data_IF_000549365003
#
_entry.id   IF_000549365003
#
_cell.length_a   1.000
_cell.length_b   1.000
_cell.length_c   1.000
_cell.angle_alpha   90.00
_cell.angle_beta   90.00
_cell.angle_gamma   90.00
#
_symmetry.space_group_name_H-M   'P 1'
#
loop_
_entity.id
_entity.type
_entity.pdbx_description
1 polymer ?
#
# COMPACT_ATOMS: atom_id res chain seq x y z
N UNK A 1 17.08 13.04 87.48
CA UNK A 1 18.57 13.45 87.42
C UNK A 1 18.34 12.53 86.16
N UNK A 2 18.02 12.56 84.91
CA UNK A 2 18.97 11.68 83.95
C UNK A 2 19.82 12.57 82.91
N UNK A 3 21.36 12.01 83.07
CA UNK A 3 22.22 12.70 82.46
C UNK A 3 22.73 12.18 80.77
N UNK A 4 22.23 12.92 79.88
CA UNK A 4 22.06 12.52 78.59
C UNK A 4 23.82 12.69 78.17
N UNK A 5 24.33 11.79 78.08
CA UNK A 5 25.37 11.71 77.68
C UNK A 5 25.10 12.32 76.01
N UNK A 6 26.26 13.28 75.35
CA UNK A 6 26.01 13.48 74.12
C UNK A 6 27.13 12.86 73.75
N UNK A 7 26.62 11.72 72.75
CA UNK A 7 27.38 11.21 72.07
C UNK A 7 27.67 11.98 70.64
N UNK A 8 28.96 13.09 71.06
CA UNK A 8 29.37 14.06 69.67
C UNK A 8 30.91 13.08 68.97
N UNK A 9 30.63 12.35 67.88
CA UNK A 9 31.56 11.84 67.00
C UNK A 9 32.28 12.82 66.61
N UNK A 10 33.73 12.66 66.50
CA UNK A 10 34.91 13.37 66.53
C UNK A 10 34.94 14.68 65.10
N UNK A 11 33.79 14.11 63.93
CA UNK A 11 33.81 14.45 62.85
C UNK A 11 32.54 15.43 62.44
N UNK A 12 31.56 16.21 64.22
CA UNK A 12 30.79 17.12 63.60
C UNK A 12 29.67 16.92 63.27
N UNK A 13 29.48 15.57 62.45
CA UNK A 13 27.90 15.52 61.95
C UNK A 13 26.95 14.89 63.22
N UNK A 14 25.88 15.89 63.20
CA UNK A 14 24.11 16.03 64.45
C UNK A 14 23.79 14.60 63.86
N UNK A 15 23.63 13.80 65.12
CA UNK A 15 22.61 12.86 64.55
C UNK A 15 21.11 13.08 64.11
N UNK A 16 20.90 14.31 64.18
CA UNK A 16 20.13 14.99 63.50
C UNK A 16 20.22 14.85 62.01
N UNK A 17 21.27 15.55 61.09
CA UNK A 17 21.43 15.07 60.07
C UNK A 17 21.39 13.98 59.43
N UNK A 18 22.09 12.94 60.18
CA UNK A 18 21.88 11.49 60.00
C UNK A 18 20.71 11.13 59.68
N UNK A 19 19.57 11.38 60.64
CA UNK A 19 17.99 10.92 60.93
C UNK A 19 17.20 11.66 59.66
N UNK A 20 17.64 12.85 59.36
CA UNK A 20 17.17 13.32 58.15
C UNK A 20 18.04 13.25 56.87
N UNK A 21 18.96 12.78 56.76
CA UNK A 21 19.37 11.78 55.57
C UNK A 21 18.91 10.41 55.54
N UNK A 22 18.32 9.62 56.53
CA UNK A 22 18.12 8.04 56.30
C UNK A 22 16.65 8.60 55.79
N UNK A 23 15.76 9.56 56.53
CA UNK A 23 14.16 9.90 56.28
C UNK A 23 14.01 10.36 54.44
N UNK A 24 14.87 11.46 54.20
CA UNK A 24 15.15 11.36 52.09
C UNK A 24 15.53 10.87 51.80
N UNK A 25 16.50 9.46 51.97
CA UNK A 25 16.20 8.62 51.21
C UNK A 25 15.06 7.55 51.22
N UNK A 26 14.40 6.95 52.59
CA UNK A 26 13.39 6.38 52.77
C UNK A 26 12.30 6.94 52.04
N UNK A 27 11.79 8.50 51.65
CA UNK A 27 11.15 9.22 50.66
C UNK A 27 11.37 8.57 49.23
N UNK A 28 12.65 9.06 48.50
CA UNK A 28 12.75 8.91 47.59
C UNK A 28 13.01 7.22 46.81
N UNK A 29 13.13 6.60 48.03
CA UNK A 29 13.08 5.30 47.60
C UNK A 29 11.33 4.54 47.47
N UNK A 30 10.65 4.57 48.12
CA UNK A 30 9.36 4.76 48.29
C UNK A 30 8.79 5.46 46.97
N UNK A 31 8.87 6.71 46.74
CA UNK A 31 8.24 7.51 45.08
C UNK A 31 9.03 6.60 44.10
N UNK A 32 10.46 5.65 44.11
CA UNK A 32 11.05 4.91 42.74
C UNK A 32 10.54 4.03 42.96
N UNK A 33 9.83 3.13 43.92
CA UNK A 33 9.20 1.45 44.08
C UNK A 33 7.79 1.71 43.29
N UNK A 34 6.76 2.92 43.81
CA UNK A 34 5.61 3.11 42.94
C UNK A 34 5.80 3.35 41.76
N UNK A 35 6.85 4.17 41.27
CA UNK A 35 7.25 4.55 39.40
C UNK A 35 7.53 2.86 39.01
N UNK A 36 8.36 2.19 39.56
CA UNK A 36 8.98 0.82 39.04
C UNK A 36 7.49 -0.22 39.11
N UNK A 37 7.03 -0.27 39.73
CA UNK A 37 5.13 -0.66 39.47
C UNK A 37 4.98 -0.17 38.05
N UNK A 38 4.44 1.15 38.32
CA UNK A 38 3.98 1.97 37.11
C UNK A 38 4.29 1.71 35.77
N UNK A 39 5.85 1.19 35.81
CA UNK A 39 6.48 1.52 34.67
C UNK A 39 6.61 -0.43 34.13
N UNK A 40 6.41 -1.47 34.83
CA UNK A 40 6.33 -2.69 34.83
C UNK A 40 4.96 -3.14 34.40
N UNK A 41 3.94 -2.32 34.67
CA UNK A 41 2.66 -2.66 34.22
C UNK A 41 2.12 -2.31 32.72
N UNK A 42 3.05 -0.51 32.75
CA UNK A 42 2.93 -0.40 31.38
C UNK A 42 3.33 -0.46 30.11
N UNK A 43 5.38 -1.36 30.61
CA UNK A 43 5.64 -2.23 29.68
C UNK A 43 4.86 -3.72 29.24
N UNK A 44 3.89 -4.55 30.40
CA UNK A 44 3.45 -5.39 29.60
C UNK A 44 2.52 -4.79 29.41
N UNK A 45 2.01 -4.00 29.48
CA UNK A 45 0.45 -3.84 28.25
C UNK A 45 0.97 -3.14 26.99
N UNK A 46 2.17 -2.67 26.72
CA UNK A 46 2.91 -3.29 25.55
C UNK A 46 3.11 -4.32 25.22
N UNK A 47 3.67 -4.96 25.88
CA UNK A 47 4.22 -6.24 25.13
C UNK A 47 3.22 -6.63 24.61
N UNK A 48 1.59 -7.08 25.48
CA UNK A 48 0.54 -7.43 25.37
C UNK A 48 -0.38 -6.96 24.00
N UNK A 49 0.26 -5.92 24.06
CA UNK A 49 -0.90 -4.96 22.43
C UNK A 49 0.32 -5.88 21.43
N UNK A 50 1.73 -5.60 21.17
CA UNK A 50 2.67 -6.08 20.15
C UNK A 50 1.96 -7.61 20.16
N UNK A 51 1.96 -8.64 21.25
CA UNK A 51 1.49 -9.91 21.00
C UNK A 51 0.39 -9.79 20.34
N UNK A 52 -0.67 -9.26 20.70
CA UNK A 52 -1.91 -9.39 19.55
C UNK A 52 -1.89 -9.01 18.09
N UNK A 53 -0.72 -7.56 18.00
CA UNK A 53 -0.71 -7.54 16.55
C UNK A 53 -0.25 -8.53 15.80
N UNK A 54 1.24 -9.49 16.50
CA UNK A 54 1.52 -10.15 15.61
C UNK A 54 0.69 -11.57 15.70
N UNK A 55 -0.40 -11.77 16.52
CA UNK A 55 -1.35 -13.26 16.56
C UNK A 55 -2.18 -12.79 15.15
N UNK A 56 -2.49 -11.27 15.17
CA UNK A 56 -3.30 -10.48 14.45
C UNK A 56 -2.89 -10.71 12.86
N UNK A 57 -2.07 -10.77 12.79
CA UNK A 57 -1.37 -10.43 11.19
C UNK A 57 -0.33 -12.13 11.00
N UNK A 58 -0.41 -13.21 11.92
CA UNK A 58 -0.52 -14.46 11.94
C UNK A 58 -1.67 -15.30 11.34
N UNK A 59 -3.19 -14.84 12.02
CA UNK A 59 -4.21 -15.01 11.42
C UNK A 59 -4.28 -15.19 10.08
N UNK A 60 -4.17 -13.48 9.74
CA UNK A 60 -4.69 -12.95 8.33
C UNK A 60 -3.69 -13.63 7.25
N UNK A 61 -2.25 -13.76 8.08
CA UNK A 61 -1.28 -15.11 6.65
C UNK A 61 -2.01 -16.48 6.66
N UNK A 62 -2.58 -16.56 7.65
CA UNK A 62 -2.81 -17.90 7.21
C UNK A 62 -4.15 -17.97 6.57
N UNK A 63 -4.86 -16.84 6.55
CA UNK A 63 -6.35 -16.39 6.01
C UNK A 63 -6.29 -16.24 4.60
N UNK A 64 -5.44 -15.53 4.44
CA UNK A 64 -4.68 -15.00 2.89
C UNK A 64 -4.15 -15.90 2.03
N UNK A 65 -3.29 -16.95 2.49
CA UNK A 65 -2.68 -18.59 2.24
C UNK A 65 -4.01 -19.47 1.78
N UNK A 66 -3.82 -19.34 0.17
CA UNK A 66 -4.77 -20.50 -0.39
C UNK A 66 -4.63 -21.87 0.09
N UNK A 67 -3.09 -22.26 0.12
CA UNK A 67 -3.24 -23.26 0.97
C UNK A 67 -3.91 -23.96 2.17
N UNK A 68 -3.34 -23.18 3.32
CA UNK A 68 -4.42 -23.18 4.55
C UNK A 68 -5.59 -23.10 4.78
N UNK A 69 -5.94 -22.26 3.54
CA UNK A 69 -7.77 -22.18 3.42
C UNK A 69 -8.20 -22.83 2.56
N UNK A 70 -7.21 -24.03 1.98
CA UNK A 70 -8.12 -24.92 1.16
C UNK A 70 -8.19 -26.19 2.37
N UNK A 71 -7.14 -26.13 3.12
CA UNK A 71 -7.50 -27.04 4.66
C UNK A 71 -8.19 -26.62 5.40
N UNK A 72 -8.33 -25.45 5.93
CA UNK A 72 -9.20 -24.72 6.75
C UNK A 72 -10.69 -24.92 6.11
N UNK A 73 -11.50 -24.85 4.75
CA UNK A 73 -12.66 -25.29 4.45
C UNK A 73 -13.11 -26.97 4.24
N UNK A 74 -11.74 -27.73 3.78
CA UNK A 74 -12.33 -29.17 4.52
C UNK A 74 -12.10 -29.95 5.82
N UNK A 75 -11.53 -29.24 6.90
CA UNK A 75 -11.50 -29.57 7.94
C UNK A 75 -12.67 -28.65 9.06
N UNK A 76 -13.71 -27.80 8.14
CA UNK A 76 -14.44 -27.25 8.57
C UNK A 76 -16.28 -27.80 7.98
N UNK A 77 -16.73 -28.64 8.74
CA UNK A 77 -17.79 -29.34 8.37
C UNK A 77 -19.41 -28.00 7.75
N UNK A 78 -18.77 -26.78 8.23
CA UNK A 78 -19.99 -25.70 7.99
C UNK A 78 -19.43 -25.19 6.69
N UNK A 79 -18.60 -25.09 5.91
CA UNK A 79 -17.50 -24.54 5.21
C UNK A 79 -17.90 -26.00 3.81
N UNK A 80 -18.68 -27.16 4.75
CA UNK A 80 -18.77 -28.10 3.17
C UNK A 80 -19.73 -27.85 1.52
N UNK A 81 -20.84 -27.10 2.16
CA UNK A 81 -21.33 -26.13 0.82
C UNK A 81 -20.22 -25.22 -0.33
N UNK A 82 -19.00 -25.03 0.26
CA UNK A 82 -19.06 -23.46 -0.24
C UNK A 82 -17.71 -24.31 -1.41
N UNK A 83 -17.13 -25.83 -0.99
CA UNK A 83 -16.19 -26.80 -1.48
C UNK A 83 -16.76 -26.54 -3.18
N UNK A 84 -17.83 -26.82 -3.56
CA UNK A 84 -18.25 -26.98 -4.65
C UNK A 84 -18.78 -25.91 -5.66
N UNK A 85 -18.51 -26.49 -6.40
CA UNK A 85 -18.61 -24.93 -8.12
C UNK A 85 -20.00 -25.78 -8.95
N UNK A 86 -20.96 -24.84 -8.70
CA UNK A 86 -21.37 -23.85 -8.35
C UNK A 86 -21.73 -23.96 -6.26
N UNK A 87 -20.85 -23.04 -5.88
CA UNK A 87 -21.38 -23.40 -3.95
C UNK A 87 -22.92 -23.71 -4.12
N UNK A 88 -23.35 -24.48 -3.37
CA UNK A 88 -24.56 -25.46 -2.67
C UNK A 88 -24.36 -24.02 -1.54
N UNK A 89 -23.88 -23.59 -1.08
CA UNK A 89 -24.39 -22.40 0.34
C UNK A 89 -25.56 -21.71 -0.12
N UNK A 90 -26.34 -21.30 0.70
CA UNK A 90 -27.17 -20.48 1.02
C UNK A 90 -26.55 -19.27 1.27
N UNK A 91 -26.71 -17.90 0.06
CA UNK A 91 -26.14 -16.48 0.22
C UNK A 91 -26.24 -15.97 1.56
N UNK A 92 -25.37 -15.44 2.15
CA UNK A 92 -25.41 -14.60 3.68
C UNK A 92 -25.23 -16.52 4.64
N UNK A 93 -24.84 -17.33 4.13
CA UNK A 93 -25.15 -18.25 5.24
C UNK A 93 -23.85 -17.88 5.72
N UNK A 94 -23.55 -18.36 7.21
CA UNK A 94 -22.38 -17.82 8.26
C UNK A 94 -22.30 -19.14 9.32
N UNK A 95 -21.16 -18.89 9.47
CA UNK A 95 -20.37 -19.23 10.26
C UNK A 95 -19.60 -19.48 11.44
N UNK A 96 -19.38 -19.81 12.69
CA UNK A 96 -17.32 -20.20 13.53
C UNK A 96 -16.89 -20.83 12.25
N UNK A 97 -15.61 -20.94 12.61
CA UNK A 97 -15.37 -21.73 11.67
C UNK A 97 -13.77 -21.80 12.53
N UNK A 98 -12.88 -22.93 12.46
CA UNK A 98 -11.74 -23.20 13.06
C UNK A 98 -10.49 -22.95 11.69
N UNK A 99 -9.05 -22.26 12.29
CA UNK A 99 -8.16 -22.09 11.33
C UNK A 99 -7.43 -23.20 11.23
N UNK A 100 -7.00 -23.39 10.06
CA UNK A 100 -5.83 -24.70 10.36
C UNK A 100 -4.88 -23.69 8.97
N UNK A 101 -3.55 -24.07 9.82
CA UNK A 101 -2.00 -23.66 8.32
C UNK A 101 -1.99 -24.90 7.39
N UNK A 102 -1.29 -24.26 6.30
CA UNK A 102 -0.78 -25.18 5.25
C UNK A 102 -0.73 -26.65 5.89
N UNK A 103 0.04 -26.69 6.69
CA UNK A 103 -0.07 -28.53 7.12
C UNK A 103 -0.70 -28.89 8.13
N UNK A 104 -2.12 -28.19 8.05
CA UNK A 104 -3.48 -29.05 8.37
C UNK A 104 -3.38 -28.89 10.63
N UNK A 105 -2.30 -28.00 10.64
CA UNK A 105 -1.83 -27.44 12.06
C UNK A 105 -3.32 -26.49 12.45
N UNK A 106 -4.17 -27.42 13.18
CA UNK A 106 -5.13 -26.18 13.90
C UNK A 106 -4.65 -25.01 14.63
N UNK A 107 -4.97 -24.08 14.32
CA UNK A 107 -4.61 -22.66 14.99
C UNK A 107 -5.54 -22.11 15.98
N UNK A 108 -7.05 -22.40 15.53
CA UNK A 108 -8.06 -21.56 16.19
C UNK A 108 -9.54 -22.63 16.69
N UNK A 109 -9.96 -22.81 17.83
CA UNK A 109 -10.80 -24.29 17.79
C UNK A 109 -12.07 -23.58 17.91
N UNK A 110 -12.72 -24.18 17.18
CA UNK A 110 -14.73 -23.72 16.92
C UNK A 110 -15.40 -24.08 18.02
N UNK A 111 -15.33 -25.48 18.69
CA UNK A 111 -16.08 -26.10 19.65
C UNK A 111 -15.58 -26.06 20.67
N UNK A 112 -14.28 -25.37 20.88
CA UNK A 112 -13.20 -25.41 22.56
C UNK A 112 -13.32 -24.00 23.09
N UNK A 113 -14.52 -22.94 23.35
CA UNK A 113 -14.13 -22.01 24.19
C UNK A 113 -12.90 -21.33 24.54
N UNK A 114 -12.34 -22.47 25.59
CA UNK A 114 -11.08 -22.49 26.30
C UNK A 114 -9.86 -22.24 24.87
N UNK A 115 -9.90 -22.57 24.23
CA UNK A 115 -8.54 -22.73 23.29
C UNK A 115 -8.64 -21.26 22.89
N UNK A 116 -7.02 -20.24 22.96
CA UNK A 116 -6.28 -18.91 22.54
C UNK A 116 -5.03 -19.21 22.23
N UNK A 117 -4.79 -17.92 22.94
CA UNK A 117 -2.98 -17.62 22.08
C UNK A 117 -2.36 -17.65 23.62
N UNK A 118 -0.97 -17.91 23.65
CA UNK A 118 0.13 -17.09 24.59
C UNK A 118 0.60 -15.41 23.93
N UNK A 119 0.98 -15.00 24.74
CA UNK A 119 1.86 -13.33 24.31
C UNK A 119 3.06 -13.84 23.42
N UNK A 120 3.77 -15.38 22.60
CA UNK A 120 4.62 -15.19 21.61
C UNK A 120 3.59 -15.85 20.67
N UNK A 121 2.20 -15.93 20.43
CA UNK A 121 1.12 -16.26 19.52
C UNK A 121 1.37 -17.73 19.12
N UNK A 122 1.78 -18.40 19.87
CA UNK A 122 1.27 -19.86 20.02
C UNK A 122 0.12 -20.33 20.19
N UNK A 123 -0.94 -21.57 19.28
CA UNK A 123 -1.88 -21.79 20.32
C UNK A 123 -1.65 -22.14 21.64
N UNK A 124 -2.66 -21.94 22.58
CA UNK A 124 -3.00 -22.99 24.01
C UNK A 124 -4.25 -23.30 23.66
N UNK A 125 -4.40 -24.42 24.77
CA UNK A 125 -5.82 -24.76 24.92
C UNK A 125 -6.34 -24.62 26.13
N UNK A 126 -6.44 -23.86 26.68
CA UNK A 126 -6.92 -23.54 28.46
C UNK A 126 -6.72 -21.38 28.28
N UNK A 127 -7.96 -21.18 27.88
CA UNK A 127 -8.00 -19.49 27.71
C UNK A 127 -8.00 -19.20 29.49
N UNK A 128 -7.39 -17.87 29.44
CA UNK A 128 -7.27 -17.19 30.77
C UNK A 128 -6.41 -18.28 31.58
N UNK A 129 -5.45 -18.98 31.23
CA UNK A 129 -4.88 -19.67 32.19
C UNK A 129 -3.19 -19.64 31.89
N UNK A 130 -2.54 -18.99 32.95
CA UNK A 130 -0.86 -19.49 32.64
C UNK A 130 -0.17 -18.85 31.37
N UNK A 131 -0.53 -17.25 30.95
CA UNK A 131 -0.29 -16.35 29.72
C UNK A 131 -1.33 -16.82 28.72
N UNK A 132 -1.96 -17.65 28.67
CA UNK A 132 -2.57 -17.93 27.21
C UNK A 132 -3.94 -17.05 27.36
N UNK A 133 -3.21 -15.44 27.34
CA UNK A 133 -4.71 -14.06 27.53
C UNK A 133 -5.55 -14.09 26.18
N UNK A 134 -4.93 -14.29 25.43
CA UNK A 134 -5.77 -14.00 24.17
C UNK A 134 -6.60 -15.30 23.43
N UNK A 135 -7.69 -14.45 22.90
CA UNK A 135 -8.77 -15.31 22.13
C UNK A 135 -9.14 -14.99 20.92
N UNK A 136 -8.85 -15.99 20.05
CA UNK A 136 -9.71 -15.39 18.58
C UNK A 136 -10.48 -16.53 18.26
N UNK A 137 -11.69 -15.26 17.76
CA UNK A 137 -13.45 -15.54 17.12
C UNK A 137 -13.35 -15.45 15.83
N UNK A 138 -13.19 -16.70 14.81
CA UNK A 138 -13.31 -16.50 13.30
C UNK A 138 -14.83 -16.61 12.86
N UNK A 139 -15.36 -15.66 12.38
CA UNK A 139 -16.40 -15.84 11.86
C UNK A 139 -16.50 -15.61 10.27
N UNK A 140 -17.24 -16.50 9.71
CA UNK A 140 -16.64 -16.81 8.21
C UNK A 140 -18.85 -16.95 7.50
N UNK A 141 -18.53 -15.56 6.71
CA UNK A 141 -19.65 -15.61 5.63
C UNK A 141 -19.30 -15.58 4.53
N UNK A 142 -20.16 -16.62 3.47
CA UNK A 142 -20.15 -16.74 2.16
C UNK A 142 -21.58 -15.99 1.44
N UNK A 143 -21.22 -14.67 0.64
CA UNK A 143 -22.20 -13.79 0.20
C UNK A 143 -21.75 -13.91 -1.40
N UNK A 144 -23.18 -14.59 -2.21
CA UNK A 144 -23.41 -14.49 -3.69
C UNK A 144 -23.66 -13.42 -4.31
N UNK A 145 -23.20 -13.08 -5.23
CA UNK A 145 -24.09 -12.33 -6.03
C UNK A 145 -25.12 -12.61 -6.52
N UNK A 146 -25.13 -13.46 -7.16
CA UNK A 146 -26.71 -14.06 -7.53
C UNK A 146 -27.27 -15.29 -6.24
N UNK A 147 -28.47 -15.49 -5.71
CA UNK A 147 -28.93 -16.38 -5.10
C UNK A 147 -29.43 -17.57 -5.35
N UNK A 148 -29.52 -17.72 -6.69
CA UNK A 148 -29.51 -18.67 -7.71
C UNK A 148 -28.67 -19.77 -8.12
N UNK A 149 -27.58 -19.38 -7.85
CA UNK A 149 -26.26 -19.38 -8.84
C UNK A 149 -24.94 -18.70 -8.29
N UNK A 150 -24.67 -19.54 -7.00
CA UNK A 150 -23.57 -19.25 -6.33
C UNK A 150 -22.13 -19.67 -7.46
N UNK A 151 -21.43 -19.12 -8.51
CA UNK A 151 -20.63 -19.47 -9.67
C UNK A 151 -19.18 -19.12 -8.57
N UNK A 152 -19.02 -17.91 -8.49
CA UNK A 152 -18.16 -17.57 -7.23
C UNK A 152 -18.64 -16.37 -6.08
N UNK A 153 -18.53 -17.78 -5.28
CA UNK A 153 -18.77 -16.84 -3.68
C UNK A 153 -18.26 -16.17 -3.43
N UNK A 154 -18.14 -14.57 -2.45
CA UNK A 154 -17.54 -14.53 -2.10
C UNK A 154 -17.34 -14.21 -0.65
N UNK A 155 -16.03 -15.19 -0.07
CA UNK A 155 -15.68 -15.40 1.13
C UNK A 155 -15.63 -14.08 2.04
N UNK A 156 -16.38 -13.70 3.04
CA UNK A 156 -15.69 -12.97 3.74
C UNK A 156 -15.59 -13.33 5.33
N UNK A 157 -14.54 -13.24 6.15
CA UNK A 157 -13.95 -13.33 6.86
C UNK A 157 -13.67 -12.84 8.22
N UNK A 158 -13.96 -12.68 9.40
CA UNK A 158 -13.78 -11.77 10.69
C UNK A 158 -12.86 -11.76 11.68
N UNK A 159 -12.49 -11.36 12.39
CA UNK A 159 -11.78 -11.83 13.52
C UNK A 159 -11.97 -10.91 14.79
N UNK A 160 -12.73 -11.59 15.63
CA UNK A 160 -13.17 -11.14 17.06
C UNK A 160 -12.01 -11.79 18.44
N UNK A 161 -11.53 -10.28 18.70
CA UNK A 161 -10.32 -10.65 19.80
C UNK A 161 -10.87 -10.38 21.37
N UNK A 162 -10.31 -11.58 22.60
CA UNK A 162 -11.23 -11.38 23.97
C UNK A 162 -9.36 -11.52 24.39
N UNK A 163 -9.79 -10.94 25.44
CA UNK A 163 -8.53 -10.66 26.36
C UNK A 163 -8.81 -10.97 28.03
N UNK A 164 -7.96 -12.15 28.28
CA UNK A 164 -8.75 -12.54 29.92
C UNK A 164 -7.25 -12.05 30.60
N UNK A 165 -6.21 -11.56 30.73
CA UNK A 165 -5.51 -10.61 31.84
C UNK A 165 -6.15 -10.12 32.35
N UNK A 166 -5.43 -9.73 33.41
CA UNK A 166 -5.91 -8.68 34.90
C UNK A 166 -5.79 -7.41 34.42
N UNK A 167 -5.35 -7.12 33.23
CA UNK A 167 -5.30 -5.89 32.87
C UNK A 167 -6.20 -5.33 31.88
N UNK A 168 -6.32 -3.93 31.81
CA UNK A 168 -7.48 -3.67 30.33
C UNK A 168 -6.76 -3.28 29.23
N UNK A 169 -7.48 -4.32 28.47
CA UNK A 169 -6.72 -4.16 26.89
C UNK A 169 -8.25 -3.65 25.97
N UNK A 170 -7.89 -2.82 25.31
CA UNK A 170 -8.88 -2.85 24.06
C UNK A 170 -8.70 -3.06 23.22
N UNK A 171 -9.59 -4.97 22.60
CA UNK A 171 -8.90 -5.81 21.95
C UNK A 171 -9.90 -5.65 20.52
N UNK A 172 -10.60 -4.18 20.54
CA UNK A 172 -11.80 -4.23 19.32
C UNK A 172 -11.04 -3.34 18.44
N UNK A 173 -9.78 -2.87 18.85
CA UNK A 173 -8.62 -1.98 17.75
C UNK A 173 -8.11 -2.92 17.02
N UNK A 174 -8.27 -4.28 17.44
CA UNK A 174 -7.36 -5.46 16.62
C UNK A 174 -8.57 -6.24 16.13
N UNK A 175 -9.78 -5.94 15.91
CA UNK A 175 -10.85 -7.27 15.63
C UNK A 175 -10.57 -7.18 13.67
N UNK A 176 -10.81 -8.32 13.10
CA UNK A 176 -10.77 -7.53 11.59
C UNK A 176 -12.06 -7.76 11.39
N UNK A 177 -12.91 -6.67 11.31
CA UNK A 177 -13.83 -6.77 10.40
C UNK A 177 -14.27 -7.01 9.48
N UNK A 178 -15.35 -7.82 8.46
CA UNK A 178 -15.55 -8.71 7.68
C UNK A 178 -14.52 -8.11 6.70
N UNK A 179 -13.59 -9.25 6.07
CA UNK A 179 -12.66 -9.01 5.06
C UNK A 179 -12.91 -9.90 4.03
N UNK A 180 -13.21 -9.72 2.45
CA UNK A 180 -13.21 -10.46 1.55
C UNK A 180 -11.83 -10.61 1.03
N UNK A 181 -11.92 -12.44 1.63
CA UNK A 181 -10.47 -12.88 0.87
C UNK A 181 -9.97 -13.28 -0.40
N UNK A 182 -11.07 -12.52 -1.26
CA UNK A 182 -10.32 -12.45 -2.69
C UNK A 182 -9.98 -11.09 -2.90
N UNK A 183 -10.31 -10.09 -2.21
CA UNK A 183 -9.88 -8.46 -2.64
C UNK A 183 -8.19 -8.65 -1.58
N UNK A 184 -7.84 -9.32 -0.51
CA UNK A 184 -6.82 -9.35 0.19
C UNK A 184 -5.62 -10.25 0.18
N UNK A 185 -6.19 -11.09 -0.94
CA UNK A 185 -5.17 -12.30 -1.69
C UNK A 185 -4.53 -11.74 -2.90
N UNK A 186 -4.43 -10.36 -2.65
CA UNK A 186 -3.83 -9.96 -4.33
C UNK A 186 -2.07 -10.11 -3.65
N UNK A 187 -1.20 -10.70 -3.04
CA UNK A 187 0.19 -11.11 -2.90
C UNK A 187 0.15 -12.46 -3.40
N UNK A 188 -1.09 -13.66 -3.57
CA UNK A 188 -1.43 -14.84 -3.84
C UNK A 188 -2.27 -15.27 -4.69
N UNK A 189 -2.72 -14.33 -5.94
CA UNK A 189 -4.08 -14.56 -6.47
C UNK A 189 -3.79 -16.13 -6.73
N UNK A 190 -4.42 -17.04 -7.08
CA UNK A 190 -4.29 -17.73 -8.04
C UNK A 190 -3.87 -17.76 -9.70
N UNK A 191 -3.95 -17.01 -10.00
CA UNK A 191 -3.05 -16.23 -11.18
C UNK A 191 -2.15 -16.18 -11.37
N UNK A 192 -1.62 -15.55 -9.69
CA UNK A 192 0.06 -15.05 -9.56
C UNK A 192 0.60 -16.16 -9.55
N UNK A 193 0.06 -17.50 -8.39
CA UNK A 193 0.52 -18.30 -7.73
C UNK A 193 0.45 -19.19 -9.37
N UNK A 194 0.15 -19.47 -9.93
CA UNK A 194 0.37 -20.49 -11.33
C UNK A 194 1.49 -19.15 -12.11
N UNK A 195 1.04 -17.88 -12.18
CA UNK A 195 2.47 -17.60 -13.32
C UNK A 195 4.01 -17.54 -12.84
N UNK A 196 3.81 -17.49 -11.73
CA UNK A 196 5.06 -17.77 -10.65
C UNK A 196 5.67 -19.22 -10.98
N UNK A 197 4.74 -20.22 -11.54
CA UNK A 197 4.80 -21.56 -11.71
C UNK A 197 5.23 -21.87 -13.53
N UNK A 198 4.94 -20.97 -14.10
CA UNK A 198 5.65 -20.71 -15.39
C UNK A 198 4.40 -21.57 -15.89
N UNK A 199 2.64 -21.35 -14.86
CA UNK A 199 1.40 -21.97 -15.74
C UNK A 199 0.17 -21.01 -15.79
N UNK A 200 -0.78 -21.47 -16.33
CA UNK A 200 -2.00 -20.75 -16.56
C UNK A 200 -2.90 -20.75 -15.46
N UNK A 201 -3.47 -20.37 -14.83
CA UNK A 201 -4.99 -20.76 -14.25
C UNK A 201 -5.94 -20.60 -14.64
N UNK A 202 -6.84 -22.05 -15.00
CA UNK A 202 -8.20 -22.15 -15.42
C UNK A 202 -9.11 -22.53 -14.54
N UNK A 203 -8.53 -22.53 -12.93
CA UNK A 203 -9.75 -22.66 -12.36
C UNK A 203 -9.65 -23.91 -11.41
N UNK A 204 -10.23 -24.14 -10.37
CA UNK A 204 -10.36 -25.51 -9.58
C UNK A 204 -10.57 -26.62 -9.97
N UNK A 205 -10.03 -27.58 -10.02
CA UNK A 205 -10.40 -29.36 -10.86
C UNK A 205 -11.02 -28.99 -11.96
N UNK A 206 -10.80 -28.18 -12.63
CA UNK A 206 -10.87 -27.82 -14.26
C UNK A 206 -9.83 -28.79 -15.21
N UNK A 207 -9.92 -29.30 -16.20
CA UNK A 207 -9.11 -29.86 -17.09
C UNK A 207 -9.58 -29.21 -18.69
N UNK A 208 -8.74 -28.96 -19.25
CA UNK A 208 -8.16 -28.69 -20.86
C UNK A 208 -8.03 -29.98 -21.57
N UNK A 209 -8.82 -30.20 -22.81
CA UNK A 209 -8.58 -30.95 -23.53
C UNK A 209 -7.48 -30.50 -24.69
N UNK A 210 -6.06 -30.56 -24.90
CA UNK A 210 -5.06 -29.87 -25.81
C UNK A 210 -5.09 -30.57 -27.10
N UNK A 211 -4.64 -29.54 -28.31
CA UNK A 211 -5.46 -29.98 -29.62
C UNK A 211 -4.61 -31.21 -30.02
N UNK A 212 -3.92 -31.76 -29.35
CA UNK A 212 -3.25 -32.98 -29.32
C UNK A 212 -3.47 -34.09 -29.01
N UNK A 213 -5.24 -33.97 -28.41
CA UNK A 213 -5.80 -35.04 -27.74
C UNK A 213 -5.62 -35.27 -26.74
N UNK A 214 -4.38 -34.63 -25.71
CA UNK A 214 -4.38 -35.10 -23.92
C UNK A 214 -5.24 -34.02 -23.31
N UNK A 215 -5.33 -34.61 -22.23
CA UNK A 215 -6.12 -34.15 -21.49
C UNK A 215 -5.48 -34.22 -20.55
N UNK A 216 -4.95 -32.39 -20.23
CA UNK A 216 -4.32 -31.47 -18.80
C UNK A 216 -5.09 -31.38 -17.95
N UNK A 217 -5.18 -32.02 -16.52
CA UNK A 217 -5.79 -31.61 -15.42
C UNK A 217 -5.35 -30.25 -14.43
N UNK A 218 -6.08 -29.37 -14.00
CA UNK A 218 -5.35 -28.30 -13.23
C UNK A 218 -4.89 -28.94 -12.28
N UNK A 219 -3.83 -28.19 -11.33
CA UNK A 219 -3.38 -28.84 -9.93
C UNK A 219 -4.40 -28.38 -9.07
N UNK A 220 -4.06 -28.62 -7.55
CA UNK A 220 -5.03 -28.05 -6.66
C UNK A 220 -5.34 -26.60 -6.50
N UNK A 221 -4.20 -25.95 -7.19
CA UNK A 221 -4.03 -24.05 -7.18
C UNK A 221 -4.77 -23.80 -8.34
N UNK A 222 -5.53 -24.87 -9.22
CA UNK A 222 -6.43 -24.59 -10.54
C UNK A 222 -5.29 -23.78 -11.62
N UNK A 223 -3.55 -24.73 -11.41
CA UNK A 223 -2.78 -24.25 -12.30
C UNK A 223 -2.60 -25.45 -13.36
N UNK A 224 -2.47 -25.15 -14.85
CA UNK A 224 -1.93 -25.91 -15.87
C UNK A 224 -1.40 -25.58 -16.62
N UNK A 225 -0.39 -26.56 -16.86
CA UNK A 225 0.51 -26.80 -17.96
C UNK A 225 0.39 -25.80 -18.77
N UNK A 226 1.27 -25.11 -19.45
CA UNK A 226 1.40 -23.98 -20.37
C UNK A 226 1.42 -25.17 -22.07
N UNK A 227 1.60 -25.88 -21.84
CA UNK A 227 1.57 -27.03 -22.82
C UNK A 227 0.03 -27.69 -23.08
N UNK A 228 -0.87 -27.12 -22.44
CA UNK A 228 -1.86 -27.96 -22.56
C UNK A 228 -2.62 -26.55 -23.55
N UNK A 229 -1.90 -25.59 -24.16
CA UNK A 229 -2.71 -24.64 -24.92
C UNK A 229 -1.33 -24.41 -26.00
N UNK A 230 -0.36 -25.52 -25.95
CA UNK A 230 0.47 -25.44 -27.19
C UNK A 230 -0.79 -26.49 -28.67
N UNK A 231 -0.86 -25.62 -29.70
CA UNK A 231 -1.39 -26.11 -30.93
C UNK A 231 -0.62 -26.99 -31.53
N UNK A 232 -0.99 -28.10 -32.23
CA UNK A 232 -0.35 -28.95 -32.95
C UNK A 232 0.46 -27.82 -34.00
N UNK A 233 1.79 -28.35 -33.50
CA UNK A 233 2.82 -27.44 -34.52
C UNK A 233 2.46 -27.70 -36.02
N UNK A 234 2.12 -26.68 -36.28
CA UNK A 234 2.53 -26.59 -38.49
C UNK A 234 3.25 -27.34 -38.63
N UNK A 235 3.18 -28.07 -39.60
CA UNK A 235 4.63 -28.55 -40.73
C UNK A 235 4.69 -27.39 -40.98
N UNK A 236 6.67 -27.42 -40.95
CA UNK A 236 7.18 -26.21 -41.14
C UNK A 236 6.99 -26.41 -42.94
N UNK A 237 6.79 -25.21 -42.80
CA UNK A 237 6.59 -25.05 -44.50
C UNK A 237 8.10 -25.15 -44.89
N UNK A 238 7.89 -25.87 -46.42
CA UNK A 238 9.00 -26.03 -47.35
C UNK A 238 10.19 -25.40 -47.56
N UNK A 239 10.99 -25.29 -46.51
CA UNK A 239 12.20 -24.47 -46.04
C UNK A 239 12.76 -23.74 -48.08
N UNK A 240 12.29 -22.41 -47.91
CA UNK A 240 12.13 -21.40 -48.93
C UNK A 240 13.45 -21.68 -49.48
N UNK A 241 13.51 -21.86 -51.11
CA UNK A 241 14.48 -21.81 -51.46
C UNK A 241 16.35 -20.89 -50.84
N UNK A 242 17.15 -21.83 -51.06
CA UNK A 242 18.18 -20.88 -50.30
C UNK A 242 18.21 -19.58 -51.22
N UNK A 243 17.99 -18.47 -50.84
CA UNK A 243 18.36 -17.26 -51.92
C UNK A 243 20.01 -16.92 -52.41
N UNK A 244 20.19 -16.55 -52.87
CA UNK A 244 21.45 -16.43 -53.70
C UNK A 244 22.26 -15.91 -52.76
N UNK A 245 23.55 -15.90 -52.76
CA UNK A 245 24.69 -15.57 -51.37
C UNK A 245 24.33 -13.72 -51.48
N UNK A 246 24.14 -13.26 -51.12
CA UNK A 246 24.26 -11.76 -50.70
C UNK A 246 25.22 -10.87 -50.73
N UNK A 247 25.63 -9.93 -51.64
CA UNK A 247 26.67 -9.35 -52.24
C UNK A 247 26.47 -8.29 -50.68
N UNK A 248 27.95 -8.04 -50.30
CA UNK A 248 28.37 -7.37 -48.90
C UNK A 248 28.14 -5.80 -49.25
N UNK A 249 26.87 -5.24 -49.14
CA UNK A 249 26.80 -3.98 -49.30
C UNK A 249 26.13 -3.14 -47.57
N UNK A 250 26.31 -2.35 -46.93
CA UNK A 250 26.55 -1.32 -46.76
C UNK A 250 25.02 -0.22 -46.67
N UNK A 251 24.93 0.48 -45.41
CA UNK A 251 24.32 0.88 -44.82
C UNK A 251 22.71 1.50 -45.46
N UNK A 252 21.54 1.18 -44.95
CA UNK A 252 20.34 2.33 -45.12
C UNK A 252 19.27 1.96 -45.84
N UNK A 253 17.76 1.96 -45.00
CA UNK A 253 16.91 2.23 -45.17
C UNK A 253 16.20 1.07 -45.97
N UNK A 254 15.03 0.40 -44.95
CA UNK A 254 13.35 -0.19 -45.23
C UNK A 254 12.36 0.07 -44.88
N UNK A 255 11.89 1.06 -45.67
CA UNK A 255 10.09 1.00 -45.15
C UNK A 255 9.59 -0.45 -45.95
N UNK A 256 8.82 -0.84 -44.39
CA UNK A 256 7.24 -1.95 -44.85
C UNK A 256 6.32 -1.18 -44.46
N UNK A 257 5.26 -1.39 -44.76
CA UNK A 257 3.89 -1.42 -44.98
C UNK A 257 3.07 -1.97 -43.64
N UNK A 258 2.47 -2.39 -42.82
CA UNK A 258 1.51 -2.60 -41.74
C UNK A 258 1.31 -2.81 -40.39
N UNK A 259 0.16 -1.74 -39.90
CA UNK A 259 0.18 -1.68 -38.21
C UNK A 259 0.29 -2.69 -37.35
N UNK A 260 0.80 -2.81 -36.26
CA UNK A 260 0.30 -2.18 -35.00
C UNK A 260 1.01 -0.64 -34.28
N UNK A 261 0.45 -0.06 -33.41
CA UNK A 261 0.61 1.29 -32.81
C UNK A 261 2.37 0.95 -32.80
N UNK A 262 3.13 1.88 -32.49
CA UNK A 262 4.53 2.00 -32.41
C UNK A 262 4.90 1.70 -31.33
N UNK A 263 5.35 0.95 -30.30
CA UNK A 263 5.74 0.29 -29.39
C UNK A 263 7.27 0.27 -29.28
N UNK A 264 7.77 1.70 -29.34
CA UNK A 264 9.25 1.87 -29.24
C UNK A 264 9.80 2.76 -28.34
N UNK A 265 8.67 3.09 -27.00
CA UNK A 265 9.14 4.24 -25.97
C UNK A 265 9.77 3.42 -25.37
N UNK A 266 11.02 3.93 -24.51
CA UNK A 266 12.00 4.08 -23.90
C UNK A 266 11.76 5.14 -22.70
N UNK A 267 12.00 4.44 -21.24
CA UNK A 267 12.51 5.73 -20.32
C UNK A 267 13.74 5.96 -20.10
N UNK A 268 14.37 7.26 -20.29
CA UNK A 268 15.78 7.51 -20.30
C UNK A 268 16.19 7.32 -18.38
N UNK A 269 17.90 7.06 -18.90
CA UNK A 269 18.33 6.60 -17.79
C UNK A 269 18.19 8.39 -17.09
N UNK A 270 19.24 7.87 -15.73
CA UNK A 270 19.03 8.86 -14.54
C UNK A 270 19.98 8.95 -13.44
N UNK A 271 20.21 9.71 -12.60
CA UNK A 271 20.88 9.58 -11.39
C UNK A 271 19.36 9.68 -10.27
N UNK A 272 19.37 9.34 -9.16
CA UNK A 272 18.53 9.10 -7.67
C UNK A 272 19.51 9.67 -6.52
N UNK A 273 19.20 10.85 -6.06
CA UNK A 273 20.00 10.82 -5.12
C UNK A 273 19.08 11.20 -3.69
N UNK A 274 19.24 10.42 -2.69
CA UNK A 274 18.62 10.22 -1.24
C UNK A 274 19.17 10.68 -0.32
N UNK A 275 18.99 11.48 0.38
CA UNK A 275 19.49 12.18 2.04
C UNK A 275 19.33 11.21 3.07
N UNK A 276 19.89 10.88 4.04
CA UNK A 276 19.20 10.49 5.43
C UNK A 276 18.96 11.35 6.11
N UNK A 277 18.22 11.42 7.03
CA UNK A 277 16.66 11.85 7.70
C UNK A 277 17.36 13.26 8.76
N UNK A 278 19.08 12.38 9.23
CA UNK A 278 19.92 14.04 9.58
C UNK A 278 20.59 14.20 8.32
N UNK A 279 20.55 14.27 6.77
CA UNK A 279 21.14 15.16 6.14
C UNK A 279 22.78 14.37 6.23
N UNK A 280 23.43 14.13 7.07
CA UNK A 280 24.64 13.17 7.25
C UNK A 280 24.99 12.17 6.36
N UNK A 281 24.15 11.64 5.96
CA UNK A 281 24.50 10.66 4.94
C UNK A 281 23.84 10.85 3.36
N UNK A 282 24.64 10.45 2.29
CA UNK A 282 23.70 10.51 0.88
C UNK A 282 24.03 9.99 0.38
N UNK A 283 22.99 9.17 -0.45
CA UNK A 283 23.40 8.19 -1.15
C UNK A 283 23.25 8.12 -3.05
N UNK A 284 23.89 8.17 -3.76
CA UNK A 284 23.53 8.44 -5.31
C UNK A 284 23.69 6.89 -6.09
N UNK A 285 22.27 7.13 -6.69
CA UNK A 285 22.08 5.38 -7.82
C UNK A 285 22.16 6.16 -9.23
N UNK A 286 22.75 5.03 -9.88
CA UNK A 286 22.48 5.70 -11.53
C UNK A 286 21.70 4.10 -12.03
N UNK A 287 20.80 4.51 -12.99
CA UNK A 287 20.23 3.87 -13.79
C UNK A 287 20.17 3.74 -15.28
N UNK A 288 20.46 2.57 -15.88
CA UNK A 288 20.35 2.90 -17.26
C UNK A 288 18.97 3.10 -17.95
N UNK A 289 19.07 3.71 -19.27
CA UNK A 289 17.45 3.65 -19.82
C UNK A 289 16.76 1.77 -20.17
N UNK A 290 15.76 2.18 -20.31
CA UNK A 290 14.60 0.55 -20.31
C UNK A 290 13.91 1.04 -21.28
N UNK A 291 13.19 -0.03 -21.97
CA UNK A 291 12.30 -0.16 -22.72
C UNK A 291 10.57 0.11 -22.04
N UNK A 292 9.47 0.65 -22.61
CA UNK A 292 8.75 0.40 -22.01
C UNK A 292 7.93 -0.91 -21.31
N UNK A 293 7.54 -1.04 -20.00
CA UNK A 293 7.44 -2.75 -19.25
C UNK A 293 8.61 -3.39 -18.89
N UNK A 294 9.75 -2.47 -19.27
CA UNK A 294 10.94 -3.43 -18.79
C UNK A 294 11.69 -2.42 -17.15
N UNK A 295 12.10 -3.38 -16.34
CA UNK A 295 12.80 -3.34 -15.50
C UNK A 295 14.38 -2.86 -15.65
N UNK A 296 15.75 -2.34 -14.99
CA UNK A 296 16.91 -1.96 -14.97
C UNK A 296 17.09 -2.26 -13.85
N UNK A 297 18.25 -2.67 -13.84
CA UNK A 297 19.30 -2.31 -12.27
C UNK A 297 19.17 -1.56 -12.07
N UNK A 298 19.24 -1.14 -10.74
CA UNK A 298 19.72 0.49 -10.08
C UNK A 298 21.36 0.27 -9.49
N UNK A 299 22.00 0.91 -9.81
CA UNK A 299 23.63 0.82 -9.30
C UNK A 299 23.99 2.47 -8.45
N UNK A 300 24.13 1.53 -7.22
CA UNK A 300 24.56 2.61 -6.49
C UNK A 300 26.20 3.19 -6.15
N UNK A 301 26.25 4.47 -7.16
CA UNK A 301 27.11 5.32 -7.49
C UNK A 301 27.84 5.53 -6.68
N UNK A 302 27.05 6.61 -5.16
CA UNK A 302 27.91 7.16 -4.24
C UNK A 302 27.66 6.82 -3.20
N UNK A 303 28.11 6.63 -1.90
CA UNK A 303 27.72 6.70 -0.33
C UNK A 303 28.89 7.33 0.31
N UNK A 304 27.92 8.34 1.65
CA UNK A 304 28.99 8.30 2.22
C UNK A 304 28.89 7.77 3.45
N UNK A 305 28.16 6.59 3.67
CA UNK A 305 28.60 5.49 4.46
C UNK A 305 29.61 4.58 3.53
N UNK A 306 30.85 4.06 4.42
CA UNK A 306 32.15 2.70 4.04
C UNK A 306 30.96 1.89 4.07
N UNK A 307 31.28 1.02 3.14
CA UNK A 307 30.57 -0.54 2.82
C UNK A 307 29.64 -0.72 3.44
N UNK A 308 27.88 -0.51 2.98
CA UNK A 308 27.39 -1.13 3.65
C UNK A 308 26.59 -2.37 3.08
N UNK A 309 25.98 -3.25 3.65
CA UNK A 309 24.80 -4.05 2.64
C UNK A 309 24.74 -3.60 1.78
N UNK A 310 24.98 -4.44 0.30
CA UNK A 310 24.02 -4.28 -0.89
C UNK A 310 23.10 -5.11 -0.68
N UNK A 311 21.70 -4.04 -0.94
CA UNK A 311 20.29 -3.95 -0.98
C UNK A 311 19.90 -3.95 -2.54
N UNK A 312 18.82 -5.05 -2.98
CA UNK A 312 18.94 -4.85 -4.39
C UNK A 312 18.14 -4.04 -4.77
N UNK A 313 17.94 -3.12 -5.62
CA UNK A 313 17.77 -1.74 -5.80
C UNK A 313 17.19 -2.02 -7.31
N UNK A 314 16.00 -1.94 -7.73
CA UNK A 314 14.83 -2.00 -8.92
C UNK A 314 14.27 -0.51 -9.64
N UNK A 315 14.43 -0.62 -10.63
CA UNK A 315 13.51 0.70 -11.93
C UNK A 315 12.83 0.14 -12.41
N UNK A 316 11.38 0.28 -12.29
CA UNK A 316 10.89 -0.17 -13.58
C UNK A 316 10.33 1.06 -14.60
N UNK A 317 10.50 1.00 -15.67
CA UNK A 317 9.76 2.08 -16.79
C UNK A 317 8.28 1.39 -17.10
N UNK A 318 7.24 2.52 -16.86
CA UNK A 318 5.93 1.73 -17.14
C UNK A 318 5.79 2.05 -18.78
N UNK A 319 4.67 1.62 -19.28
CA UNK A 319 4.09 1.98 -20.69
C UNK A 319 3.95 3.69 -20.65
N UNK A 320 3.59 3.92 -19.86
CA UNK A 320 3.03 5.82 -19.66
C UNK A 320 4.63 6.60 -19.69
N UNK A 321 5.66 5.82 -19.92
CA UNK A 321 6.96 6.67 -19.58
C UNK A 321 7.43 7.14 -18.58
N UNK A 322 6.93 6.42 -17.49
CA UNK A 322 6.85 7.18 -15.99
C UNK A 322 7.80 6.06 -15.44
N UNK A 323 8.82 6.46 -14.48
CA UNK A 323 9.58 5.67 -13.79
C UNK A 323 9.09 5.40 -12.30
N UNK A 324 8.94 4.17 -11.66
CA UNK A 324 8.89 3.29 -10.22
C UNK A 324 9.94 2.77 -10.04
N UNK A 325 10.82 3.03 -8.60
CA UNK A 325 11.33 3.10 -8.18
C UNK A 325 11.64 2.39 -6.53
N UNK A 326 12.09 1.42 -6.69
CA UNK A 326 12.37 0.71 -5.11
C UNK A 326 13.96 1.00 -4.39
N UNK A 327 14.13 2.23 -3.46
CA UNK A 327 15.41 2.51 -2.86
C UNK A 327 15.34 3.08 -1.54
N UNK A 328 16.42 2.65 -0.85
CA UNK A 328 16.51 2.66 0.40
C UNK A 328 18.44 3.05 0.56
N UNK A 329 17.89 4.43 1.46
CA UNK A 329 19.52 4.85 1.92
C UNK A 329 19.40 5.13 2.75
N UNK A 330 19.69 3.76 4.19
CA UNK A 330 19.92 3.29 5.61
C UNK A 330 20.72 4.65 6.16
N UNK A 331 19.66 4.72 7.32
CA UNK A 331 19.61 5.23 8.47
C UNK A 331 19.96 4.39 9.65
N UNK A 332 20.42 4.94 10.74
CA UNK A 332 21.31 3.37 11.82
C UNK A 332 19.92 3.15 12.48
N UNK A 333 19.07 4.01 12.23
CA UNK A 333 17.73 3.64 13.94
C UNK A 333 16.36 4.44 13.37
N UNK A 334 15.93 4.35 12.10
CA UNK A 334 14.50 4.46 12.63
C UNK A 334 13.85 4.04 10.94
N UNK A 335 12.28 4.00 10.62
CA UNK A 335 11.93 3.51 9.74
C UNK A 335 11.12 4.98 9.08
N UNK A 336 11.59 5.72 8.64
CA UNK A 336 10.87 7.20 7.86
C UNK A 336 11.31 7.51 6.70
N UNK A 337 10.39 7.67 6.02
CA UNK A 337 10.36 7.94 4.65
C UNK A 337 11.56 9.43 4.39
N UNK A 338 12.68 9.09 3.65
CA UNK A 338 13.90 10.38 3.70
C UNK A 338 13.54 10.90 2.90
N UNK A 339 13.90 12.54 2.78
CA UNK A 339 14.01 13.40 2.17
C UNK A 339 14.90 13.08 0.89
N UNK A 340 14.28 13.70 -0.13
CA UNK A 340 15.26 13.29 -1.69
C UNK A 340 14.86 14.09 -2.71
N UNK A 341 15.49 14.08 -3.70
CA UNK A 341 15.91 14.53 -4.68
C UNK A 341 16.68 13.99 -6.15
N UNK A 342 15.64 14.00 -7.14
CA UNK A 342 15.41 13.27 -8.60
C UNK A 342 15.69 14.37 -10.27
N UNK A 343 16.55 13.89 -10.47
CA UNK A 343 16.27 14.83 -11.75
C UNK A 343 15.86 13.73 -12.56
N UNK A 344 14.94 13.75 -13.46
CA UNK A 344 14.19 13.08 -14.26
C UNK A 344 14.53 13.85 -15.73
N UNK A 345 15.44 13.19 -16.62
CA UNK A 345 15.19 13.47 -17.94
C UNK A 345 14.00 13.32 -19.03
N UNK A 346 13.90 14.26 -19.92
CA UNK A 346 12.52 13.68 -20.28
C UNK A 346 12.73 13.16 -21.16
N UNK A 347 11.90 12.07 -22.14
CA UNK A 347 11.67 10.82 -23.23
C UNK A 347 12.82 11.30 -24.13
N UNK A 348 12.56 12.37 -24.73
CA UNK A 348 14.07 13.46 -25.93
C UNK A 348 15.31 13.73 -25.50
N UNK A 349 15.52 13.67 -24.04
CA UNK A 349 16.50 13.63 -23.74
C UNK A 349 16.98 15.36 -23.26
N UNK A 350 16.21 16.06 -23.72
CA UNK A 350 16.53 17.46 -23.89
C UNK A 350 16.21 18.14 -22.60
N UNK A 351 15.35 17.78 -21.96
CA UNK A 351 14.76 19.03 -20.48
C UNK A 351 15.36 17.70 -19.62
N UNK A 352 15.52 18.34 -18.27
CA UNK A 352 16.02 17.75 -17.09
C UNK A 352 14.25 18.11 -16.11
N UNK A 353 13.65 17.65 -15.40
CA UNK A 353 13.14 17.83 -14.56
C UNK A 353 13.63 17.41 -12.99
N UNK A 354 13.48 18.26 -11.67
CA UNK A 354 13.97 17.80 -11.09
C UNK A 354 12.60 17.85 -9.87
N UNK A 355 12.90 16.56 -9.00
CA UNK A 355 12.09 17.18 -8.47
C UNK A 355 12.53 16.32 -6.71
N UNK A 356 12.06 17.26 -5.77
CA UNK A 356 12.11 17.27 -4.84
C UNK A 356 10.96 17.14 -3.41
N UNK A 357 11.01 16.04 -2.35
CA UNK A 357 10.10 15.33 -1.80
C UNK A 357 10.73 15.89 -0.49
N UNK A 358 9.66 16.08 0.48
CA UNK A 358 10.13 16.39 1.81
C UNK A 358 10.27 14.74 2.82
N UNK A 359 10.68 14.73 3.84
CA UNK A 359 10.27 13.78 4.60
C UNK A 359 9.10 13.41 4.95
N UNK A 360 8.81 11.81 5.30
CA UNK A 360 7.44 11.58 5.39
C UNK A 360 7.35 10.73 6.18
N UNK A 361 6.04 10.39 7.22
CA UNK A 361 5.82 9.16 7.76
C UNK A 361 5.38 8.71 7.47
N UNK A 362 5.23 7.16 7.64
CA UNK A 362 4.46 5.60 7.38
C UNK A 362 2.72 6.43 7.05
N UNK A 363 2.21 6.20 5.74
CA UNK A 363 0.93 6.71 4.90
C UNK A 363 0.82 8.09 4.18
N UNK A 364 2.22 8.75 4.62
CA UNK A 364 2.56 10.13 3.85
C UNK A 364 2.18 10.17 2.49
N UNK A 365 1.32 11.24 1.80
CA UNK A 365 1.44 11.18 -0.03
C UNK A 365 1.66 12.97 -0.29
N UNK A 366 2.59 12.89 -0.69
CA UNK A 366 2.94 14.39 -1.47
C UNK A 366 2.73 14.32 -2.94
N UNK A 367 2.28 15.33 -3.58
CA UNK A 367 2.32 15.94 -4.76
C UNK A 367 3.15 16.80 -5.58
N UNK A 368 4.44 15.83 -5.71
CA UNK A 368 5.95 17.03 -6.75
C UNK A 368 5.74 17.31 -7.66
N UNK A 369 5.70 19.13 -7.73
CA UNK A 369 5.64 19.99 -8.52
C UNK A 369 7.55 19.81 -9.28
N UNK A 370 7.87 18.96 -10.51
CA UNK A 370 9.07 19.33 -10.53
C UNK A 370 9.51 20.90 -11.67
N UNK A 371 10.33 20.87 -11.66
CA UNK A 371 11.12 22.22 -12.75
C UNK A 371 10.36 21.76 -14.07
N UNK A 372 10.29 22.92 -14.71
CA UNK A 372 10.14 22.77 -15.82
C UNK A 372 8.35 21.46 -16.41
N UNK A 373 7.82 22.25 -15.52
CA UNK A 373 6.34 21.52 -15.43
C UNK A 373 6.52 20.08 -15.27
N UNK A 374 7.15 19.69 -14.60
CA UNK A 374 7.11 18.28 -14.23
C UNK A 374 6.32 18.15 -13.25
N UNK A 375 5.69 16.84 -13.38
CA UNK A 375 4.59 16.24 -12.35
C UNK A 375 4.97 15.12 -11.39
N UNK A 376 4.46 14.77 -10.54
CA UNK A 376 4.71 13.43 -9.68
C UNK A 376 4.06 13.25 -8.31
N UNK A 377 4.23 12.64 -7.90
CA UNK A 377 3.94 12.11 -6.36
C UNK A 377 4.58 10.78 -5.32
N UNK A 378 4.94 11.20 -4.33
CA UNK A 378 5.52 10.29 -3.30
C UNK A 378 4.97 9.69 -2.37
N UNK A 379 4.61 8.90 -1.97
CA UNK A 379 3.96 8.49 -1.27
C UNK A 379 4.93 7.36 -0.29
N UNK A 380 4.30 7.40 0.75
CA UNK A 380 5.55 6.65 1.51
C UNK A 380 4.42 5.80 2.57
N UNK A 381 4.67 4.00 1.90
CA UNK A 381 3.40 2.90 2.50
C UNK A 381 3.89 2.81 3.75
N UNK A 382 2.69 2.54 4.40
CA UNK A 382 2.58 1.81 6.06
C UNK A 382 3.78 1.10 6.24
N UNK A 383 4.02 0.25 5.38
CA UNK A 383 4.50 -1.00 6.06
C UNK A 383 5.97 -1.37 5.67
N UNK A 384 6.27 -0.13 4.53
CA UNK A 384 8.19 -0.69 4.07
C UNK A 384 8.90 0.61 4.28
N UNK A 385 8.76 2.03 5.07
CA UNK A 385 9.80 2.80 5.43
C UNK A 385 10.50 3.00 3.81
N UNK A 386 9.84 3.19 2.88
CA UNK A 386 11.31 3.75 1.28
C UNK A 386 9.62 4.31 1.07
N UNK A 387 10.16 5.31 0.03
CA UNK A 387 9.32 6.02 -0.86
C UNK A 387 8.57 5.18 -2.10
N UNK A 388 7.49 5.05 -2.58
CA UNK A 388 7.14 4.67 -4.13
C UNK A 388 6.71 6.30 -4.75
N UNK A 389 7.98 6.56 -5.85
CA UNK A 389 8.06 7.51 -6.74
C UNK A 389 7.44 7.54 -7.74
N UNK A 390 6.31 8.42 -8.67
CA UNK A 390 5.95 8.71 -9.57
C UNK A 390 5.90 9.81 -10.26
N UNK A 391 7.02 9.86 -11.07
CA UNK A 391 7.12 11.46 -11.91
C UNK A 391 7.35 11.40 -13.51
N UNK A 392 6.58 12.44 -13.71
CA UNK A 392 6.38 12.79 -15.73
C UNK A 392 7.32 13.95 -15.50
N UNK A 393 8.62 14.00 -16.54
CA UNK A 393 9.30 15.27 -17.10
C UNK A 393 8.36 15.33 -18.52
N UNK A 394 7.63 16.53 -18.72
CA UNK A 394 7.15 16.47 -20.54
C UNK A 394 7.71 17.17 -21.47
N UNK A 395 7.60 16.57 -22.30
CA UNK A 395 8.90 17.14 -24.06
C UNK A 395 8.63 18.50 -23.83
N UNK A 396 7.79 19.01 -23.43
CA UNK A 396 7.61 20.79 -23.91
C UNK A 396 7.02 21.24 -22.95
N UNK A 397 7.75 22.27 -21.88
CA UNK A 397 7.32 22.85 -20.78
C UNK A 397 6.43 23.76 -21.08
N UNK A 398 5.88 24.31 -22.34
CA UNK A 398 4.94 25.17 -22.29
C UNK A 398 3.52 24.98 -22.46
N UNK A 399 3.37 23.52 -22.03
CA UNK A 399 1.53 22.70 -21.91
C UNK A 399 1.02 22.77 -21.06
N UNK A 400 1.64 22.86 -19.80
CA UNK A 400 1.39 22.78 -18.19
C UNK A 400 0.96 23.53 -17.67
N UNK A 401 -0.17 23.78 -17.29
CA UNK A 401 -0.18 25.54 -16.89
C UNK A 401 -1.71 26.17 -16.94
N UNK A 402 -2.72 25.46 -17.38
CA UNK A 402 -4.47 26.26 -18.02
C UNK A 402 -4.89 25.85 -16.88
N UNK A 403 -5.27 27.18 -16.14
CA UNK A 403 -6.31 27.14 -15.35
C UNK A 403 -7.60 28.90 -15.85
N UNK A 404 -8.37 28.72 -15.75
CA UNK A 404 -9.28 29.89 -16.26
C UNK A 404 -9.35 30.64 -13.99
N UNK A 405 -8.67 31.71 -14.34
CA UNK A 405 -8.13 32.37 -12.98
C UNK A 405 -9.94 32.93 -12.45
N UNK A 406 -10.23 33.18 -11.41
CA UNK A 406 -10.84 34.17 -10.70
C UNK A 406 -11.48 34.82 -11.31
N UNK A 407 -13.05 35.34 -11.18
CA UNK A 407 -13.30 36.87 -12.23
C UNK A 407 -14.45 36.90 -11.97
N UNK A 408 -14.76 38.40 -11.44
CA UNK A 408 -15.78 39.45 -11.45
C UNK A 408 -16.16 39.78 -12.64
N UNK A 409 -17.58 40.18 -12.55
CA UNK A 409 -18.70 40.89 -13.80
C UNK A 409 -19.91 41.19 -13.45
N UNK A 410 -20.00 42.40 -13.62
CA UNK A 410 -21.10 43.00 -12.99
C UNK A 410 -21.84 43.73 -14.70
N UNK A 411 -23.25 43.50 -14.62
CA UNK A 411 -23.82 44.31 -15.84
C UNK A 411 -24.84 45.39 -15.02
N UNK A 412 -25.27 45.98 -15.79
CA UNK A 412 -26.74 47.45 -15.42
C UNK A 412 -27.52 46.27 -15.82
N UNK A 413 -28.23 47.32 -14.64
CA UNK A 413 -29.91 46.66 -14.87
C UNK A 413 -31.17 46.84 -16.17
N UNK A 414 -31.40 46.35 -16.28
CA UNK A 414 -32.59 46.53 -17.27
C UNK A 414 -33.43 47.65 -17.40
N UNK A 415 -33.30 48.02 -16.04
CA UNK A 415 -34.57 48.98 -15.59
C UNK A 415 -33.82 50.36 -15.73
N UNK A 416 -32.84 50.78 -16.58
CA UNK A 416 -32.17 52.11 -16.85
C UNK A 416 -31.77 52.70 -15.49
N UNK A 417 -31.96 52.13 -14.20
CA UNK A 417 -31.14 52.95 -12.93
C UNK A 417 -29.92 52.71 -12.78
N UNK A 418 -29.65 53.74 -13.09
CA UNK A 418 -28.01 53.70 -12.89
C UNK A 418 -26.91 52.79 -11.84
N UNK A 419 -28.00 53.21 -11.03
CA UNK A 419 -27.70 52.90 -9.05
C UNK A 419 -27.73 51.30 -9.11
N UNK A 420 -28.17 50.50 -9.51
CA UNK A 420 -28.75 49.03 -9.52
C UNK A 420 -28.00 48.21 -10.68
N UNK A 421 -26.68 47.86 -10.28
CA UNK A 421 -25.48 46.35 -10.88
C UNK A 421 -26.23 45.49 -10.31
N UNK A 422 -26.01 44.24 -11.00
CA UNK A 422 -25.62 42.45 -10.70
C UNK A 422 -24.39 42.61 -10.86
N UNK A 423 -23.39 42.34 -9.57
CA UNK A 423 -22.18 41.65 -9.55
C UNK A 423 -22.07 40.19 -9.25
N UNK A 424 -21.56 39.42 -9.91
CA UNK A 424 -20.90 38.08 -9.80
C UNK A 424 -20.03 37.96 -9.91
N UNK A 425 -19.41 37.20 -9.07
CA UNK A 425 -17.82 35.94 -9.08
C UNK A 425 -17.99 34.59 -9.44
N UNK A 426 -17.16 34.35 -10.18
CA UNK A 426 -16.50 32.86 -10.29
C UNK A 426 -15.27 32.35 -9.74
N UNK A 427 -15.42 31.00 -9.52
CA UNK A 427 -14.32 30.72 -8.64
C UNK A 427 -13.18 30.15 -9.74
N UNK A 428 -12.03 30.14 -9.60
CA UNK A 428 -10.98 29.34 -10.62
C UNK A 428 -11.93 27.96 -11.12
N UNK A 429 -11.55 27.86 -12.21
CA UNK A 429 -12.01 26.40 -12.90
C UNK A 429 -11.21 25.92 -14.11
N UNK A 430 -11.28 24.54 -13.83
CA UNK A 430 -10.37 23.88 -15.03
C UNK A 430 -11.13 24.20 -16.09
N UNK A 431 -10.37 23.64 -17.33
CA UNK A 431 -10.58 23.71 -18.37
C UNK A 431 -11.76 22.61 -19.06
N UNK A 432 -12.34 22.99 -19.60
CA UNK A 432 -13.90 22.42 -19.87
C UNK A 432 -15.15 22.17 -19.16
N UNK A 433 -15.11 23.20 -18.40
CA UNK A 433 -16.42 23.18 -17.38
C UNK A 433 -16.95 24.64 -18.04
N UNK A 434 -18.24 24.36 -17.55
CA UNK A 434 -19.57 25.59 -17.33
C UNK A 434 -19.39 25.80 -15.78
N UNK A 435 -19.48 27.01 -15.41
CA UNK A 435 -19.25 27.63 -14.17
C UNK A 435 -20.88 28.59 -13.41
N UNK A 436 -21.77 28.27 -12.64
CA UNK A 436 -22.56 28.99 -12.56
C UNK A 436 -22.35 30.27 -11.34
N UNK A 437 -22.68 31.05 -11.10
CA UNK A 437 -21.92 32.10 -10.28
C UNK A 437 -22.54 32.35 -9.50
N UNK A 438 -22.19 32.69 -8.17
CA UNK A 438 -22.97 33.12 -7.45
C UNK A 438 -23.24 34.56 -6.85
N UNK A 439 -24.20 34.82 -6.79
CA UNK A 439 -24.90 36.83 -7.11
C UNK A 439 -24.39 37.14 -5.50
N UNK A 440 -23.62 38.04 -5.42
CA UNK A 440 -23.29 38.63 -4.17
C UNK A 440 -24.26 40.18 -3.91
N UNK A 441 -24.94 40.49 -4.13
CA UNK A 441 -26.34 41.37 -4.09
C UNK A 441 -27.37 40.70 -3.92
N UNK A 442 -28.28 40.85 -2.83
CA UNK A 442 -29.37 40.72 -1.95
C UNK A 442 -30.52 40.80 -2.80
N UNK A 443 -30.35 41.96 -3.59
CA UNK A 443 -31.65 43.01 -3.70
C UNK A 443 -31.71 42.43 -5.04
N UNK A 444 -31.27 41.96 -5.88
CA UNK A 444 -31.81 41.68 -7.00
C UNK A 444 -31.40 40.24 -7.64
N UNK A 445 -32.55 39.13 -8.04
CA UNK A 445 -32.34 38.07 -8.92
C UNK A 445 -32.23 38.08 -10.14
N UNK A 446 -30.94 37.06 -10.15
CA UNK A 446 -30.36 36.96 -11.47
C UNK A 446 -29.78 35.26 -11.67
N UNK A 447 -29.22 35.13 -13.12
CA UNK A 447 -28.18 33.53 -13.48
C UNK A 447 -27.33 34.25 -14.44
N UNK A 448 -26.19 33.33 -13.86
CA UNK A 448 -24.93 33.77 -14.42
C UNK A 448 -24.27 32.44 -14.80
N UNK A 449 -24.04 31.70 -16.17
CA UNK A 449 -23.41 30.64 -16.62
C UNK A 449 -22.40 30.80 -17.63
N UNK A 450 -21.09 30.22 -17.19
CA UNK A 450 -19.90 30.88 -18.22
C UNK A 450 -19.21 29.47 -18.37
N UNK A 451 -18.07 29.52 -19.48
CA UNK A 451 -17.66 28.00 -20.03
C UNK A 451 -15.67 28.46 -19.97
N UNK A 452 -15.45 27.35 -19.18
CA UNK A 452 -13.73 27.54 -18.98
C UNK A 452 -13.55 26.40 -20.38
N UNK A 453 -12.62 26.92 -21.70
CA UNK A 453 -12.28 26.23 -22.38
C UNK A 453 -11.23 25.56 -22.07
N UNK A 454 -10.57 24.65 -23.04
CA UNK A 454 -9.24 24.02 -23.25
C UNK A 454 -8.03 24.80 -23.57
N UNK A 455 -8.09 26.29 -23.35
CA UNK A 455 -7.28 27.37 -23.45
C UNK A 455 -7.36 28.20 -21.69
N UNK A 456 -7.66 27.70 -21.10
CA UNK A 456 -8.24 28.40 -19.83
C UNK A 456 -8.65 29.75 -19.66
N UNK A 457 -9.91 30.22 -20.74
CA UNK A 457 -10.33 31.61 -21.23
C UNK A 457 -12.03 30.95 -21.10
N UNK A 458 -12.43 32.44 -20.20
CA UNK A 458 -13.76 31.97 -19.77
C UNK A 458 -14.75 32.50 -21.28
N UNK A 459 -15.57 31.77 -22.06
CA UNK A 459 -16.50 31.54 -22.68
C UNK A 459 -17.86 31.47 -22.62
N UNK A 460 -18.82 31.58 -24.09
CA UNK A 460 -20.15 31.63 -23.79
C UNK A 460 -20.88 31.97 -22.06
N UNK A 461 -20.39 33.44 -22.00
CA UNK A 461 -20.86 33.75 -20.57
C UNK A 461 -22.26 34.43 -20.86
N UNK A 462 -23.25 33.44 -20.11
CA UNK A 462 -24.80 34.33 -20.53
C UNK A 462 -24.87 34.26 -19.12
N UNK A 463 -25.80 35.94 -19.21
CA UNK A 463 -25.97 36.26 -17.33
C UNK A 463 -27.44 36.87 -18.04
N UNK A 464 -28.22 36.86 -16.56
CA UNK A 464 -29.88 37.26 -16.92
C UNK A 464 -29.92 38.23 -15.66
N UNK A 465 -30.15 39.69 -15.05
CA UNK A 465 -30.53 40.51 -14.81
C UNK A 465 -31.75 40.24 -14.22
N UNK A 466 -32.81 39.88 -13.61
CA UNK A 466 -34.04 40.19 -13.24
C UNK A 466 -34.55 41.27 -12.32
#
# INVERSE_FOLDING_TARGET
MFRITRLLDQKGMSLVEALVGISMIGVVAASAATLMVNVTDSHAVANDKVSLTNISSSLMNVIMNEAAWSVTKTRNSSMACSRTVPSSCASGHKSKVSLFNSEGKQLTHLNNPDWGFYSNGQPCSTYGSNGCNFKAEINWVVKCSNTQSCLYPVEEVSIKFSYAGTRSINTALYDIHALSRSSHAMNSSPFSVCAVKGMSFVGYGRSIASATGGTYTADQHGCISSLAFQGARGSQGPQGPRGPAGIKGKDGVAYYSGSPPATGGSCAGGTLTLHSPDKKNKCVFSYSSAAYGESTTVKLVGSTFGSGPTVDYWADCRTDGTWNYRALCPNANAMTCVQGSQDVKSPNGKNTCRFDWPMGSSGDVHKVSGTNGGSGSAVCPQDSGHWTLSFKCPDDPKKAGITCPAGQESLPSASGDANKHCVWSFNESAPNKTVTAKQYNKNASGHLSAYCNDKGQWVNVQARCD
#
